data_IF_267644115397
#
_entry.id   IF_267644115397
#
_cell.length_a   1.000
_cell.length_b   1.000
_cell.length_c   1.000
_cell.angle_alpha   90.00
_cell.angle_beta   90.00
_cell.angle_gamma   90.00
#
_symmetry.space_group_name_H-M   'P 1'
#
loop_
_entity.id
_entity.type
_entity.pdbx_description
1 polymer ?
#
# COMPACT_ATOMS: atom_id res chain seq x y z
N UNK A 1 -9.98 -8.08 29.44
CA UNK A 1 -8.62 -7.40 28.44
C UNK A 1 -9.19 -5.68 28.21
N UNK A 2 -8.68 -4.72 28.68
CA UNK A 2 -8.75 -3.62 28.69
C UNK A 2 -7.25 -3.21 27.36
N UNK A 3 -7.71 -2.45 26.10
CA UNK A 3 -6.42 -2.49 24.84
C UNK A 3 -6.63 -0.85 24.86
N UNK A 4 -5.35 -0.66 24.86
CA UNK A 4 -4.79 1.01 24.75
C UNK A 4 -4.73 1.38 23.42
N UNK A 5 -6.04 1.83 22.58
CA UNK A 5 -6.05 1.94 21.28
C UNK A 5 -4.52 2.13 21.01
N UNK A 6 -3.97 3.53 21.73
CA UNK A 6 -2.75 4.05 21.05
C UNK A 6 -1.85 3.35 20.98
N UNK A 7 -1.36 1.92 21.44
CA UNK A 7 -0.57 1.34 21.61
C UNK A 7 -0.90 -0.17 19.99
N UNK A 8 -1.91 0.64 19.50
CA UNK A 8 -2.35 -1.15 18.38
C UNK A 8 -1.90 -0.33 16.61
N UNK A 9 -1.38 -1.25 16.38
CA UNK A 9 -1.11 -1.36 14.77
C UNK A 9 -1.53 -2.31 14.11
N UNK A 10 -2.38 -2.02 13.06
CA UNK A 10 -3.06 -2.65 12.16
C UNK A 10 -2.37 -2.68 10.98
N UNK A 11 -2.45 -3.84 10.47
CA UNK A 11 -1.85 -4.10 9.27
C UNK A 11 -2.46 -4.55 8.36
N UNK A 12 -2.67 -4.38 7.19
CA UNK A 12 -3.37 -5.27 5.83
C UNK A 12 -2.53 -5.41 4.25
N UNK A 13 -2.94 -5.99 3.64
CA UNK A 13 -2.24 -6.46 1.98
C UNK A 13 -3.73 -5.85 1.37
N UNK A 14 -3.06 -5.40 -0.02
CA UNK A 14 -3.70 -5.10 -1.04
C UNK A 14 -3.04 -5.62 -2.37
N UNK A 15 -3.02 -6.95 -3.08
CA UNK A 15 -3.05 -7.10 -4.15
C UNK A 15 -3.27 -6.00 -5.43
N UNK A 16 -2.48 -5.81 -6.48
CA UNK A 16 -3.13 -4.60 -6.83
C UNK A 16 -2.70 -5.28 -8.46
N UNK A 17 -3.21 -5.49 -9.47
CA UNK A 17 -3.24 -5.47 -10.90
C UNK A 17 -3.12 -4.20 -12.17
N UNK A 18 -2.13 -4.83 -12.45
CA UNK A 18 -2.02 -3.16 -13.56
C UNK A 18 -2.78 -3.62 -14.86
N UNK A 19 -3.41 -4.72 -15.26
CA UNK A 19 -4.57 -5.14 -16.47
C UNK A 19 -5.74 -3.98 -16.10
N UNK A 20 -5.82 -2.88 -16.39
CA UNK A 20 -6.71 -1.69 -16.25
C UNK A 20 -6.65 -0.88 -17.98
N UNK A 21 -7.89 -1.17 -18.32
CA UNK A 21 -8.00 -0.90 -19.92
C UNK A 21 -8.71 0.33 -19.62
N UNK A 22 -8.51 1.54 -20.10
CA UNK A 22 -9.14 3.25 -20.07
C UNK A 22 -11.03 2.75 -20.36
N UNK A 23 -11.37 3.50 -19.81
CA UNK A 23 -12.89 3.12 -19.55
C UNK A 23 -13.86 4.01 -21.21
N UNK A 24 -12.79 4.94 -21.40
CA UNK A 24 -13.37 6.66 -22.06
C UNK A 24 -11.79 6.67 -23.41
N UNK A 25 -12.20 6.91 -24.55
CA UNK A 25 -10.98 7.53 -25.17
C UNK A 25 -11.32 8.75 -26.08
N UNK A 26 -10.56 9.22 -26.43
CA UNK A 26 -10.87 10.53 -27.51
C UNK A 26 -10.33 10.44 -29.03
N UNK A 27 -10.67 10.37 -30.15
CA UNK A 27 -9.97 10.20 -31.45
C UNK A 27 -10.58 11.86 -32.68
N UNK A 28 -10.11 12.40 -33.23
CA UNK A 28 -10.74 12.87 -34.23
C UNK A 28 -11.62 11.91 -34.72
N UNK A 29 -13.23 13.46 -35.39
CA UNK A 29 -14.44 13.09 -36.01
C UNK A 29 -14.09 11.94 -37.41
N UNK A 30 -14.57 10.68 -37.51
CA UNK A 30 -13.90 10.26 -38.71
C UNK A 30 -13.16 8.87 -38.24
N UNK A 31 -12.29 9.14 -36.94
CA UNK A 31 -11.09 8.19 -36.78
C UNK A 31 -11.32 7.56 -35.46
N UNK A 32 -11.19 5.94 -35.81
CA UNK A 32 -11.17 5.23 -35.15
C UNK A 32 -9.71 5.48 -33.96
N UNK A 33 -10.58 5.39 -32.43
CA UNK A 33 -10.07 5.59 -30.93
C UNK A 33 -9.35 4.25 -30.67
N UNK A 34 -7.44 4.01 -31.07
CA UNK A 34 -7.05 2.66 -30.69
C UNK A 34 -6.13 3.35 -29.56
N UNK A 35 -6.51 2.21 -28.48
CA UNK A 35 -5.76 2.12 -27.05
C UNK A 35 -4.72 0.89 -26.91
N UNK A 36 -4.28 0.63 -26.28
CA UNK A 36 -3.36 -0.59 -25.81
C UNK A 36 -3.21 -0.73 -24.73
N UNK A 37 -3.98 -1.94 -24.80
CA UNK A 37 -4.55 -2.49 -23.23
C UNK A 37 -2.84 -3.45 -22.75
N UNK A 38 -2.55 -2.78 -21.58
CA UNK A 38 -1.33 -4.05 -20.53
C UNK A 38 -2.18 -5.36 -20.77
N UNK A 39 -1.51 -5.99 -21.42
CA UNK A 39 -1.71 -7.89 -21.99
C UNK A 39 -0.21 -8.06 -21.28
N UNK A 40 -0.37 -8.89 -20.39
CA UNK A 40 0.75 -9.57 -19.40
C UNK A 40 0.72 -10.59 -18.51
N UNK A 41 1.37 -11.24 -18.59
CA UNK A 41 1.29 -12.56 -17.65
C UNK A 41 1.97 -11.56 -16.24
N UNK A 42 0.85 -11.87 -15.25
CA UNK A 42 1.21 -11.72 -14.12
C UNK A 42 2.54 -10.96 -13.22
N UNK A 43 2.19 -9.48 -13.46
CA UNK A 43 2.55 -8.46 -12.69
C UNK A 43 1.85 -8.20 -11.52
N UNK A 44 1.53 -9.07 -10.57
CA UNK A 44 0.64 -8.59 -9.12
C UNK A 44 1.53 -7.81 -8.51
N UNK A 45 1.35 -6.27 -8.11
CA UNK A 45 1.76 -5.15 -6.82
C UNK A 45 1.13 -5.77 -5.84
N UNK A 46 1.87 -6.24 -4.72
CA UNK A 46 1.47 -6.28 -3.28
C UNK A 46 1.56 -4.86 -2.96
N UNK A 47 0.45 -3.65 -1.98
CA UNK A 47 0.88 -3.09 -1.30
C UNK A 47 0.78 -3.39 0.20
N UNK A 48 1.05 -2.96 0.87
CA UNK A 48 0.80 -3.39 2.72
C UNK A 48 1.47 -2.10 3.03
N UNK A 49 0.61 -1.98 4.12
CA UNK A 49 0.51 -0.44 5.22
C UNK A 49 0.03 -0.73 6.58
N UNK A 50 0.34 0.15 7.44
CA UNK A 50 -0.14 -0.07 8.88
C UNK A 50 -0.95 1.18 9.08
N UNK A 51 -1.96 0.84 9.64
CA UNK A 51 -2.45 1.83 10.16
C UNK A 51 -2.89 2.14 11.55
N UNK A 52 -2.61 3.37 12.36
CA UNK A 52 -2.40 3.51 13.41
C UNK A 52 -3.55 4.71 14.12
N UNK A 53 -4.22 4.93 14.91
CA UNK A 53 -4.79 5.98 15.75
C UNK A 53 -4.32 7.95 14.36
N UNK A 54 -3.23 7.79 14.15
CA UNK A 54 -2.41 8.96 13.84
C UNK A 54 -2.59 8.81 12.10
N UNK A 55 -3.06 7.71 11.62
CA UNK A 55 -3.09 7.78 10.02
C UNK A 55 -2.46 6.37 9.44
N UNK A 56 -2.15 6.32 8.74
CA UNK A 56 -1.12 5.23 7.61
C UNK A 56 0.40 5.60 8.04
N UNK A 57 1.00 4.25 7.79
CA UNK A 57 2.38 4.54 8.35
C UNK A 57 2.92 3.35 7.57
N UNK A 58 3.89 3.58 7.28
CA UNK A 58 4.89 2.57 7.08
C UNK A 58 4.59 1.80 5.74
N UNK A 59 3.99 2.70 4.71
CA UNK A 59 3.53 2.30 3.22
C UNK A 59 4.75 1.44 2.52
N UNK A 60 4.42 0.05 2.14
CA UNK A 60 5.74 -0.69 1.45
C UNK A 60 5.11 -1.48 -0.12
N UNK A 61 5.91 -1.17 -1.23
CA UNK A 61 5.21 -1.32 -2.38
C UNK A 61 5.87 -3.02 -2.91
N UNK A 62 5.62 -3.68 -2.93
CA UNK A 62 6.46 -5.13 -3.69
C UNK A 62 5.58 -5.56 -5.36
N UNK A 63 6.69 -5.93 -5.87
CA UNK A 63 6.10 -6.65 -7.52
C UNK A 63 6.37 -8.09 -6.94
N UNK A 64 4.87 -8.53 -6.85
CA UNK A 64 4.84 -10.03 -6.59
C UNK A 64 3.91 -10.60 -4.87
N UNK A 65 3.80 -11.39 -5.21
CA UNK A 65 2.58 -11.99 -3.76
C UNK A 65 3.74 -11.53 -3.06
N UNK A 66 3.04 -11.33 -1.65
CA UNK A 66 3.47 -11.24 -0.32
C UNK A 66 4.05 -12.77 0.37
N UNK A 67 5.88 -12.80 0.68
CA UNK A 67 5.83 -13.96 1.29
C UNK A 67 6.73 -13.58 2.52
N UNK A 68 6.94 -14.92 3.73
CA UNK A 68 7.41 -14.46 4.99
C UNK A 68 8.58 -13.55 4.99
N UNK A 69 9.86 -13.50 3.92
CA UNK A 69 10.65 -12.87 4.31
C UNK A 69 10.28 -11.26 3.41
N UNK A 70 9.61 -11.25 2.70
CA UNK A 70 9.01 -10.13 2.66
C UNK A 70 8.16 -9.61 3.44
N UNK A 71 7.73 -9.76 4.08
CA UNK A 71 6.87 -9.63 5.43
C UNK A 71 7.73 -9.02 6.64
N UNK A 72 8.69 -10.03 6.90
CA UNK A 72 9.70 -9.97 7.67
C UNK A 72 10.33 -8.60 7.59
N UNK A 73 10.84 -8.28 6.46
CA UNK A 73 11.50 -7.03 5.98
C UNK A 73 10.63 -6.17 6.49
N UNK A 74 9.48 -6.23 5.87
CA UNK A 74 8.56 -4.92 5.80
C UNK A 74 8.38 -5.01 7.49
N UNK A 75 8.20 -5.41 8.58
CA UNK A 75 7.93 -5.69 9.86
C UNK A 75 9.36 -4.73 10.41
N UNK A 76 10.59 -4.88 9.99
CA UNK A 76 11.81 -4.74 10.36
C UNK A 76 12.22 -3.17 10.22
N UNK A 77 11.87 -3.08 9.06
CA UNK A 77 12.10 -1.41 8.36
C UNK A 77 10.76 -0.55 8.95
N UNK A 78 9.69 -0.78 8.85
CA UNK A 78 8.48 0.13 8.92
C UNK A 78 7.67 -0.38 10.01
N UNK A 79 6.75 -1.05 10.19
CA UNK A 79 5.69 -1.14 10.98
C UNK A 79 6.10 -1.10 12.66
N UNK A 80 7.36 -2.04 12.74
CA UNK A 80 8.04 -1.40 14.31
C UNK A 80 9.05 -0.96 14.57
N UNK A 81 9.44 0.36 14.16
CA UNK A 81 10.16 1.51 14.27
C UNK A 81 8.91 2.93 14.16
N UNK A 82 8.81 2.85 15.70
CA UNK A 82 7.46 3.69 15.59
C UNK A 82 7.82 5.16 15.73
N UNK A 83 7.68 6.20 14.89
CA UNK A 83 7.96 7.62 14.94
C UNK A 83 7.33 8.04 15.91
N UNK A 84 5.97 8.10 16.84
CA UNK A 84 4.90 8.30 18.00
C UNK A 84 5.99 8.61 19.12
N UNK A 85 6.86 8.04 19.60
CA UNK A 85 7.67 7.96 20.90
C UNK A 85 8.13 9.73 20.65
N UNK A 86 8.63 10.40 19.92
CA UNK A 86 9.17 11.28 20.32
C UNK A 86 7.98 12.97 20.38
N UNK A 87 6.73 12.40 21.18
CA UNK A 87 5.81 12.86 21.70
C UNK A 87 5.11 12.98 23.27
N UNK A 88 6.25 12.71 23.92
CA UNK A 88 6.01 12.76 25.29
C UNK A 88 7.17 13.53 25.91
N UNK A 89 7.14 14.73 25.54
CA UNK A 89 8.18 15.60 26.22
C UNK A 89 7.66 17.03 26.19
N UNK A 90 7.41 17.53 27.45
CA UNK A 90 6.86 18.93 27.88
C UNK A 90 5.64 19.43 27.66
N UNK A 91 4.70 19.12 28.69
CA UNK A 91 4.34 20.28 28.90
C UNK A 91 4.42 19.99 30.78
N UNK A 92 5.27 21.29 31.44
CA UNK A 92 5.51 21.78 32.52
C UNK A 92 5.36 22.87 32.55
#
# INVERSE_FOLDING_TARGET
MDLDPEKLIFIDETGLSTKMSRLRGRALRGERCRAGVPHGHWKTTTFTGALRLCGMTAPFVYDGAMNGNVFLAYVRTGAGADPGDRRRGHYG
#
